data_IF_615448231726
#
_entry.id   IF_615448231726
#
_cell.length_a   1.000
_cell.length_b   1.000
_cell.length_c   1.000
_cell.angle_alpha   90.00
_cell.angle_beta   90.00
_cell.angle_gamma   90.00
#
_symmetry.space_group_name_H-M   'P 1'
#
loop_
_entity.id
_entity.type
_entity.pdbx_description
1 polymer ?
#
# COMPACT_ATOMS: atom_id res chain seq x y z
N UNK A 1 -24.71 -27.54 -11.05
CA UNK A 1 -23.65 -28.56 -9.56
C UNK A 1 -25.03 -29.07 -8.57
N UNK A 2 -24.99 -29.90 -8.27
CA UNK A 2 -25.65 -30.81 -7.23
C UNK A 2 -25.33 -30.25 -5.51
N UNK A 3 -26.20 -30.69 -5.15
CA UNK A 3 -25.89 -30.26 -3.54
C UNK A 3 -25.44 -30.67 -3.06
N UNK A 4 -24.84 -32.07 -3.06
CA UNK A 4 -23.41 -33.10 -2.74
C UNK A 4 -22.23 -32.25 -3.33
N UNK A 5 -21.82 -32.12 -4.88
CA UNK A 5 -21.05 -31.55 -5.30
C UNK A 5 -20.48 -30.40 -4.59
N UNK A 6 -21.42 -29.50 -4.42
CA UNK A 6 -21.24 -27.98 -3.51
C UNK A 6 -21.11 -27.91 -1.94
N UNK A 7 -21.56 -29.48 -1.28
CA UNK A 7 -21.05 -30.02 0.32
C UNK A 7 -19.72 -30.30 -0.25
N UNK A 8 -19.31 -31.23 -1.11
CA UNK A 8 -17.51 -31.57 -1.38
C UNK A 8 -16.98 -30.14 -1.72
N UNK A 9 -16.99 -29.38 -2.12
CA UNK A 9 -16.40 -27.77 -2.49
C UNK A 9 -16.51 -27.35 -1.15
N UNK A 10 -17.42 -27.16 -0.36
CA UNK A 10 -18.00 -26.52 1.25
C UNK A 10 -15.92 -27.25 2.25
N UNK A 11 -16.20 -28.77 2.27
CA UNK A 11 -15.55 -29.18 3.12
C UNK A 11 -13.94 -28.85 2.46
N UNK A 12 -13.94 -29.06 1.31
CA UNK A 12 -12.56 -28.59 0.69
C UNK A 12 -12.06 -27.23 1.27
N UNK A 13 -13.21 -26.68 1.72
CA UNK A 13 -12.54 -25.38 1.70
C UNK A 13 -12.19 -25.17 3.45
N UNK A 14 -12.38 -25.49 4.38
CA UNK A 14 -12.09 -25.79 5.96
C UNK A 14 -11.17 -26.22 6.23
N UNK A 15 -10.14 -25.43 7.11
CA UNK A 15 -8.99 -25.43 7.36
C UNK A 15 -8.84 -26.87 8.39
N UNK A 16 -8.19 -27.68 8.50
CA UNK A 16 -8.48 -29.02 9.44
C UNK A 16 -8.20 -28.39 10.93
N UNK A 17 -9.03 -29.06 11.61
CA UNK A 17 -9.35 -28.52 13.31
C UNK A 17 -8.79 -28.57 14.02
N UNK A 18 -8.99 -27.38 15.18
CA UNK A 18 -9.75 -27.79 16.26
C UNK A 18 -10.95 -27.37 16.98
N UNK A 19 -11.57 -28.07 17.32
CA UNK A 19 -13.20 -28.42 18.33
C UNK A 19 -13.63 -27.00 19.01
N UNK A 20 -15.15 -27.37 18.68
CA UNK A 20 -16.04 -26.09 19.21
C UNK A 20 -16.24 -25.61 20.61
N UNK A 21 -16.43 -24.41 20.83
CA UNK A 21 -17.12 -23.84 22.17
C UNK A 21 -18.12 -22.94 21.39
N UNK A 22 -19.26 -23.03 21.83
CA UNK A 22 -20.66 -22.26 21.29
C UNK A 22 -20.35 -20.59 22.28
N UNK A 23 -20.19 -19.77 21.02
CA UNK A 23 -20.63 -18.37 21.44
C UNK A 23 -22.05 -17.85 20.68
N UNK A 24 -22.10 -16.48 21.18
CA UNK A 24 -23.36 -15.78 21.38
C UNK A 24 -23.20 -15.22 19.43
N UNK A 25 -23.94 -15.31 18.56
CA UNK A 25 -23.93 -15.13 17.33
C UNK A 25 -24.58 -13.29 17.23
N UNK A 26 -23.75 -12.05 17.49
CA UNK A 26 -23.77 -10.86 17.06
C UNK A 26 -23.78 -10.28 16.03
N UNK A 27 -24.76 -9.86 15.14
CA UNK A 27 -25.45 -9.30 13.55
C UNK A 27 -24.08 -9.29 13.05
N UNK A 28 -23.78 -9.98 11.69
CA UNK A 28 -22.77 -10.02 10.21
C UNK A 28 -23.23 -9.33 9.65
N UNK A 29 -22.59 -8.11 9.28
CA UNK A 29 -22.54 -7.20 8.35
C UNK A 29 -22.87 -7.11 6.31
N UNK A 30 -22.78 -8.85 6.37
CA UNK A 30 -23.11 -9.33 5.10
C UNK A 30 -24.09 -8.99 4.47
N UNK A 31 -25.17 -9.07 5.28
CA UNK A 31 -26.33 -8.41 5.28
C UNK A 31 -26.89 -6.72 4.98
N UNK A 32 -27.12 -5.95 3.79
CA UNK A 32 -27.24 -4.45 3.83
C UNK A 32 -28.29 -4.77 4.44
N UNK A 33 -28.60 -4.00 5.47
CA UNK A 33 -30.40 -3.93 6.07
C UNK A 33 -30.99 -2.90 4.84
N UNK A 34 -32.20 -3.56 4.15
CA UNK A 34 -33.40 -3.01 4.11
C UNK A 34 -34.49 -3.44 4.55
N UNK A 35 -35.33 -2.82 5.37
CA UNK A 35 -36.44 -3.06 6.05
C UNK A 35 -37.23 -4.07 5.76
N UNK A 36 -37.02 -4.53 4.57
CA UNK A 36 -38.68 -5.41 4.48
C UNK A 36 -37.53 -6.32 2.98
N UNK A 37 -35.84 -7.05 3.03
CA UNK A 37 -36.29 -7.87 2.28
C UNK A 37 -35.47 -9.22 3.47
N UNK A 38 -36.23 -10.73 2.67
CA UNK A 38 -36.07 -11.81 3.86
C UNK A 38 -34.18 -11.93 3.90
N UNK A 39 -33.71 -12.13 4.97
CA UNK A 39 -32.37 -12.62 5.49
C UNK A 39 -32.33 -13.58 4.55
N UNK A 40 -30.74 -13.21 4.27
CA UNK A 40 -30.08 -13.90 3.02
C UNK A 40 -29.83 -15.50 3.55
N UNK A 41 -30.33 -16.39 3.31
CA UNK A 41 -30.06 -17.58 3.54
C UNK A 41 -28.36 -18.08 4.55
N UNK A 42 -28.00 -18.08 5.34
CA UNK A 42 -26.61 -18.61 6.15
C UNK A 42 -26.02 -19.28 5.80
N UNK A 43 -26.79 -20.56 4.77
CA UNK A 43 -26.34 -21.32 4.03
C UNK A 43 -25.91 -21.40 2.61
N UNK A 44 -26.03 -20.19 2.26
CA UNK A 44 -25.77 -20.03 0.46
C UNK A 44 -24.09 -20.53 0.66
N UNK A 45 -23.95 -21.25 -0.18
CA UNK A 45 -22.39 -21.65 -0.21
C UNK A 45 -21.65 -20.44 -1.05
N UNK A 46 -21.97 -19.57 -1.54
CA UNK A 46 -21.24 -18.43 -1.95
C UNK A 46 -20.77 -17.57 -0.85
N UNK A 47 -21.72 -17.01 -0.07
CA UNK A 47 -21.46 -16.40 1.48
C UNK A 47 -20.79 -17.25 2.20
N UNK A 48 -20.66 -18.48 2.23
CA UNK A 48 -19.73 -18.98 3.00
C UNK A 48 -18.01 -19.03 2.47
N UNK A 49 -18.57 -19.35 1.05
CA UNK A 49 -16.96 -19.46 0.36
C UNK A 49 -16.44 -17.49 0.33
N UNK A 50 -17.37 -16.67 0.22
CA UNK A 50 -16.35 -15.07 0.36
C UNK A 50 -16.02 -14.97 1.96
N UNK A 51 -16.83 -14.85 2.85
CA UNK A 51 -16.68 -15.54 4.26
C UNK A 51 -15.12 -16.01 4.95
N UNK A 52 -14.94 -17.19 4.11
CA UNK A 52 -13.91 -18.12 4.36
C UNK A 52 -12.39 -17.51 3.88
N UNK A 53 -12.98 -16.81 2.45
CA UNK A 53 -12.33 -16.13 1.87
C UNK A 53 -11.71 -14.48 2.83
N UNK A 54 -12.51 -14.14 2.53
CA UNK A 54 -12.04 -12.70 3.74
C UNK A 54 -11.45 -13.20 4.87
N UNK A 55 -11.87 -14.11 6.03
CA UNK A 55 -11.21 -14.55 7.08
C UNK A 55 -10.08 -14.86 7.37
N UNK A 56 -8.95 -15.92 5.46
CA UNK A 56 -7.83 -15.99 5.44
C UNK A 56 -7.28 -14.99 5.10
N UNK A 57 -7.99 -13.79 4.44
CA UNK A 57 -7.29 -12.74 3.78
C UNK A 57 -6.37 -11.92 4.75
N UNK A 58 -7.22 -11.90 5.82
CA UNK A 58 -7.13 -10.81 7.36
C UNK A 58 -5.87 -11.98 8.14
N UNK A 59 -5.98 -13.34 8.04
CA UNK A 59 -5.08 -13.79 8.80
C UNK A 59 -3.34 -14.03 8.04
N UNK A 60 -3.47 -13.85 6.58
CA UNK A 60 -2.67 -13.69 6.16
C UNK A 60 -2.16 -12.37 5.68
N UNK A 61 -3.06 -11.22 6.38
CA UNK A 61 -2.81 -9.87 5.85
C UNK A 61 -2.50 -9.96 3.93
N UNK A 62 -3.11 -10.15 3.63
CA UNK A 62 -3.32 -10.03 2.17
C UNK A 62 -3.89 -8.43 2.15
N UNK A 63 -2.97 -7.90 0.62
CA UNK A 63 -3.55 -6.63 0.77
C UNK A 63 -4.61 -6.69 -0.65
N UNK A 64 -4.47 -7.68 -1.75
CA UNK A 64 -5.57 -8.02 -2.60
C UNK A 64 -6.12 -9.06 -2.91
N UNK A 65 -7.06 -9.14 -3.40
CA UNK A 65 -7.98 -10.18 -3.73
C UNK A 65 -8.42 -10.45 -5.12
N UNK A 66 -8.08 -11.11 -6.16
CA UNK A 66 -8.23 -11.57 -7.59
C UNK A 66 -9.03 -12.26 -7.49
N UNK A 67 -10.54 -12.47 -8.38
CA UNK A 67 -11.19 -12.92 -8.94
C UNK A 67 -11.28 -13.12 -10.23
N UNK A 68 -10.81 -14.10 -10.55
CA UNK A 68 -10.10 -13.88 -12.08
C UNK A 68 -10.71 -15.14 -13.20
N UNK A 69 -11.69 -15.02 -13.94
CA UNK A 69 -12.35 -15.95 -14.86
C UNK A 69 -11.64 -16.47 -15.73
N UNK A 70 -11.36 -18.13 -15.96
CA UNK A 70 -10.92 -18.67 -17.11
C UNK A 70 -11.86 -19.09 -17.56
N UNK A 71 -11.66 -20.18 -18.70
CA UNK A 71 -12.48 -21.05 -19.57
C UNK A 71 -13.36 -21.94 -19.04
N UNK A 72 -12.50 -22.83 -18.12
CA UNK A 72 -13.17 -23.98 -17.11
C UNK A 72 -13.08 -23.49 -15.65
N UNK A 73 -12.56 -22.70 -15.60
CA UNK A 73 -12.90 -22.33 -13.62
C UNK A 73 -12.57 -20.41 -13.38
N UNK A 74 -12.80 -20.24 -12.31
CA UNK A 74 -12.51 -18.95 -11.41
C UNK A 74 -11.14 -19.55 -10.77
N UNK A 75 -10.45 -18.76 -11.03
CA UNK A 75 -8.95 -18.65 -10.30
C UNK A 75 -8.89 -17.44 -9.53
N UNK A 76 -8.84 -17.79 -8.07
CA UNK A 76 -9.04 -16.78 -6.87
C UNK A 76 -7.41 -16.99 -6.56
N UNK A 77 -6.73 -15.63 -6.57
CA UNK A 77 -5.18 -15.28 -6.01
C UNK A 77 -5.20 -14.16 -5.03
N UNK A 78 -4.26 -14.46 -4.16
CA UNK A 78 -4.61 -13.29 -3.44
C UNK A 78 -2.72 -12.98 -3.18
N UNK A 79 -2.66 -11.43 -3.19
CA UNK A 79 -1.68 -10.53 -2.90
C UNK A 79 -1.25 -10.73 -1.89
N UNK A 80 -0.39 -11.50 -0.55
CA UNK A 80 0.52 -11.64 0.35
C UNK A 80 1.86 -11.24 0.22
N UNK A 81 2.17 -10.08 1.22
CA UNK A 81 3.76 -9.32 1.30
C UNK A 81 4.21 -9.17 -0.12
N UNK A 82 3.12 -8.42 -1.18
CA UNK A 82 3.24 -7.83 -2.18
C UNK A 82 3.24 -8.86 -3.55
N UNK A 83 3.57 -9.79 -2.95
CA UNK A 83 2.98 -11.40 -4.02
C UNK A 83 1.90 -11.89 -4.39
N UNK A 84 1.31 -11.89 -5.50
CA UNK A 84 0.31 -13.14 -6.00
C UNK A 84 0.43 -14.15 -6.19
N UNK A 85 0.07 -15.25 -4.78
CA UNK A 85 -0.43 -16.35 -4.65
C UNK A 85 -1.29 -16.99 -5.25
N UNK A 86 -1.16 -18.13 -5.72
CA UNK A 86 -3.40 -19.16 -6.14
C UNK A 86 -4.05 -19.25 -4.31
N UNK A 87 -4.99 -18.85 -4.17
CA UNK A 87 -5.70 -19.14 -3.04
C UNK A 87 -6.18 -20.74 -3.71
N UNK A 88 -7.61 -20.37 -4.55
CA UNK A 88 -8.22 -21.40 -4.73
C UNK A 88 -8.31 -21.12 -6.54
N UNK A 89 -9.41 -22.66 -6.83
CA UNK A 89 -9.93 -22.90 -8.11
C UNK A 89 -10.96 -23.67 -8.02
N UNK A 90 -12.05 -23.02 -8.07
CA UNK A 90 -13.33 -22.76 -8.60
C UNK A 90 -14.29 -23.25 -10.07
N UNK A 91 -14.79 -24.12 -10.25
CA UNK A 91 -15.64 -24.43 -11.43
C UNK A 91 -16.29 -22.76 -12.27
N UNK A 92 -16.38 -22.87 -13.24
CA UNK A 92 -16.23 -21.59 -13.91
C UNK A 92 -18.05 -21.02 -13.49
N UNK A 93 -19.08 -22.05 -13.19
CA UNK A 93 -19.98 -22.03 -13.39
C UNK A 93 -20.47 -21.11 -11.65
N UNK A 94 -19.19 -21.18 -10.76
CA UNK A 94 -19.75 -20.47 -9.49
C UNK A 94 -19.06 -18.73 -9.77
N UNK A 95 -18.63 -18.72 -10.92
CA UNK A 95 -17.86 -17.44 -10.98
C UNK A 95 -18.91 -15.85 -11.29
N UNK A 96 -20.12 -16.35 -12.10
CA UNK A 96 -20.97 -15.18 -12.24
C UNK A 96 -21.37 -15.05 -11.21
N UNK A 97 -22.16 -15.91 -10.26
CA UNK A 97 -23.12 -15.89 -8.64
C UNK A 97 -22.26 -15.26 -7.32
N UNK A 98 -20.28 -15.67 -7.70
CA UNK A 98 -19.88 -14.88 -6.59
C UNK A 98 -19.49 -13.66 -6.89
N UNK A 99 -19.51 -12.79 -7.99
CA UNK A 99 -19.22 -11.90 -8.84
C UNK A 99 -20.12 -10.78 -8.61
N UNK A 100 -21.40 -11.58 -9.29
CA UNK A 100 -22.69 -10.95 -8.47
C UNK A 100 -23.02 -10.29 -7.27
N UNK A 101 -22.72 -11.35 -6.28
CA UNK A 101 -22.42 -11.14 -4.82
C UNK A 101 -21.63 -10.26 -4.38
N UNK A 102 -20.43 -9.91 -5.03
CA UNK A 102 -19.67 -9.21 -4.69
C UNK A 102 -19.51 -7.26 -5.01
N UNK A 103 -20.65 -7.53 -6.36
CA UNK A 103 -21.10 -6.15 -7.31
C UNK A 103 -22.08 -5.73 -5.84
N UNK A 104 -22.70 -7.10 -5.25
CA UNK A 104 -24.44 -6.60 -4.50
C UNK A 104 -23.71 -6.12 -3.23
N UNK A 105 -22.27 -6.58 -2.51
CA UNK A 105 -21.77 -5.86 -1.40
C UNK A 105 -21.10 -4.69 -1.95
N UNK A 106 -20.92 -4.38 -2.87
CA UNK A 106 -20.29 -3.03 -3.44
C UNK A 106 -21.20 -2.13 -3.44
N UNK A 107 -22.31 -2.15 -3.89
CA UNK A 107 -23.52 -1.09 -4.46
C UNK A 107 -23.84 -1.17 -5.79
N UNK A 108 -22.79 -1.91 -7.00
CA UNK A 108 -22.56 -1.83 -8.15
C UNK A 108 -24.04 -2.21 -9.02
N UNK A 109 -24.04 -1.92 -10.39
CA UNK A 109 -24.93 -2.45 -11.40
C UNK A 109 -24.69 -4.16 -11.52
N UNK A 110 -25.65 -4.96 -10.98
CA UNK A 110 -25.33 -6.33 -11.04
C UNK A 110 -25.88 -6.61 -12.73
N UNK A 111 -26.34 -5.68 -13.56
CA UNK A 111 -26.79 -6.39 -15.08
C UNK A 111 -25.60 -5.39 -15.80
N UNK A 112 -25.32 -4.75 -15.71
CA UNK A 112 -24.08 -4.00 -16.10
C UNK A 112 -22.90 -4.64 -16.33
N UNK A 113 -22.27 -5.60 -17.31
CA UNK A 113 -21.21 -6.47 -17.15
C UNK A 113 -20.18 -6.36 -18.47
N UNK A 114 -20.40 -4.93 -19.37
CA UNK A 114 -19.52 -4.45 -20.42
C UNK A 114 -18.43 -3.31 -20.04
N UNK A 115 -19.38 -2.82 -18.45
CA UNK A 115 -18.05 -1.96 -18.45
C UNK A 115 -17.83 -1.94 -17.47
N UNK A 116 -16.17 -1.23 -17.06
CA UNK A 116 -15.30 -1.37 -15.57
C UNK A 116 -16.34 -0.38 -14.51
N UNK A 117 -16.84 -1.06 -13.49
CA UNK A 117 -17.18 -0.59 -12.31
C UNK A 117 -16.25 -0.79 -10.83
N UNK A 118 -16.59 0.46 -10.50
CA UNK A 118 -15.43 0.78 -8.79
C UNK A 118 -16.43 1.00 -7.87
N UNK A 119 -16.09 0.63 -6.92
CA UNK A 119 -17.19 0.66 -5.66
C UNK A 119 -16.47 0.32 -4.39
N UNK A 120 -16.98 0.22 -2.98
CA UNK A 120 -16.56 -0.20 -2.25
C UNK A 120 -17.38 -0.55 -1.16
N UNK A 121 -17.24 -1.73 -0.10
CA UNK A 121 -18.26 -1.66 1.13
C UNK A 121 -17.25 -2.26 2.19
N UNK A 122 -17.51 -2.40 3.59
CA UNK A 122 -17.83 -2.73 4.69
C UNK A 122 -17.78 -3.92 5.09
N UNK A 123 -16.61 -4.41 5.68
CA UNK A 123 -17.26 -6.05 6.07
C UNK A 123 -16.78 -6.16 7.69
N UNK A 124 -17.77 -6.01 8.37
CA UNK A 124 -17.87 -6.29 9.80
C UNK A 124 -17.36 -8.21 10.21
N UNK A 125 -16.01 -8.11 11.03
CA UNK A 125 -15.15 -9.35 11.42
C UNK A 125 -16.14 -9.67 13.02
N UNK A 126 -16.32 -11.10 13.25
CA UNK A 126 -16.69 -11.36 14.28
C UNK A 126 -15.99 -11.26 15.36
N UNK A 127 -14.76 -10.45 15.57
CA UNK A 127 -14.03 -9.60 16.58
C UNK A 127 -14.36 -8.44 16.26
N UNK A 128 -15.37 -7.42 15.89
CA UNK A 128 -15.83 -6.31 15.37
C UNK A 128 -14.93 -5.19 15.05
N UNK A 129 -14.11 -6.08 14.38
CA UNK A 129 -13.39 -5.33 13.14
C UNK A 129 -14.29 -4.80 12.12
N UNK A 130 -13.86 -3.56 11.53
CA UNK A 130 -14.65 -3.02 10.58
C UNK A 130 -13.34 -3.31 9.50
N UNK A 131 -13.29 -3.99 8.09
CA UNK A 131 -12.87 -3.75 7.17
C UNK A 131 -13.50 -3.24 6.12
N UNK A 132 -12.35 -2.35 5.42
CA UNK A 132 -13.06 -1.19 4.18
C UNK A 132 -12.43 -2.06 2.99
N UNK A 133 -13.06 -2.58 1.85
CA UNK A 133 -12.99 -2.88 0.45
C UNK A 133 -13.44 -2.39 -0.81
N UNK A 134 -11.83 -1.65 -1.40
CA UNK A 134 -12.45 -0.94 -2.67
C UNK A 134 -12.38 -2.30 -3.64
N UNK A 135 -13.44 -1.88 -4.55
CA UNK A 135 -13.62 -2.78 -5.49
C UNK A 135 -14.02 -2.72 -7.18
N UNK A 136 -12.87 -2.94 -7.93
CA UNK A 136 -13.26 -2.82 -9.05
C UNK A 136 -13.19 -4.45 -10.09
N UNK A 137 -14.48 -3.63 -10.88
CA UNK A 137 -14.54 -4.96 -11.91
C UNK A 137 -14.19 -4.48 -13.66
N UNK A 138 -13.93 -5.21 -14.08
CA UNK A 138 -13.17 -5.21 -15.36
C UNK A 138 -14.01 -6.08 -16.48
N UNK A 139 -14.41 -5.98 -17.39
CA UNK A 139 -14.81 -7.15 -18.21
C UNK A 139 -13.50 -7.68 -19.26
N UNK A 140 -13.46 -9.13 -19.05
CA UNK A 140 -12.67 -9.81 -19.62
C UNK A 140 -13.49 -10.85 -20.77
N UNK A 141 -12.39 -11.61 -21.69
CA UNK A 141 -12.97 -12.59 -22.34
C UNK A 141 -14.24 -13.75 -21.70
N UNK A 142 -13.72 -13.91 -20.67
CA UNK A 142 -14.10 -15.49 -19.94
C UNK A 142 -15.54 -14.67 -18.87
N UNK A 143 -15.67 -13.22 -18.80
CA UNK A 143 -16.58 -12.91 -18.16
C UNK A 143 -15.85 -11.56 -17.24
N UNK A 144 -16.31 -11.23 -16.22
CA UNK A 144 -15.91 -10.07 -15.30
C UNK A 144 -14.58 -10.52 -14.00
N UNK A 145 -13.72 -9.67 -14.46
CA UNK A 145 -12.82 -10.03 -13.68
C UNK A 145 -12.93 -8.80 -12.28
N UNK A 146 -12.47 -9.35 -10.81
CA UNK A 146 -13.07 -8.35 -10.01
C UNK A 146 -11.54 -8.50 -9.24
N UNK A 147 -11.20 -7.40 -8.54
CA UNK A 147 -10.16 -6.99 -7.48
C UNK A 147 -10.58 -6.36 -6.51
N UNK A 148 -10.57 -6.83 -5.43
CA UNK A 148 -10.99 -6.35 -3.73
C UNK A 148 -9.93 -5.78 -2.89
N UNK A 149 -9.48 -4.74 -3.19
CA UNK A 149 -8.26 -4.39 -2.30
C UNK A 149 -9.05 -3.82 -0.27
N UNK A 150 -8.06 -4.59 0.33
CA UNK A 150 -8.17 -4.34 1.44
C UNK A 150 -8.09 -3.02 2.34
N UNK A 151 -8.24 -2.06 2.88
CA UNK A 151 -7.90 -1.03 2.87
C UNK A 151 -8.03 -1.07 4.98
N UNK A 152 -6.44 -0.82 5.20
CA UNK A 152 -6.60 -1.18 7.09
C UNK A 152 -6.32 -0.05 7.15
N UNK A 153 -7.47 0.30 8.42
CA UNK A 153 -7.72 1.64 8.68
C UNK A 153 -7.09 1.77 10.19
N UNK A 154 -6.24 1.19 10.40
CA UNK A 154 -5.15 1.26 11.56
C UNK A 154 -4.25 1.92 11.53
N UNK A 155 -4.17 3.20 12.02
CA UNK A 155 -3.56 4.34 12.04
C UNK A 155 -1.60 3.08 12.81
N UNK A 156 -1.03 3.22 12.08
CA UNK A 156 0.16 2.21 12.38
C UNK A 156 1.56 3.45 12.54
N UNK A 157 1.79 3.52 13.97
CA UNK A 157 2.73 4.80 14.32
C UNK A 157 3.99 3.73 14.47
N UNK A 158 4.81 3.35 13.01
CA UNK A 158 5.89 2.49 13.05
C UNK A 158 7.18 3.56 13.33
N UNK A 159 8.16 3.21 14.33
CA UNK A 159 9.61 3.45 14.62
C UNK A 159 10.27 3.32 13.26
N UNK A 160 10.72 4.40 12.66
CA UNK A 160 11.76 3.97 11.65
C UNK A 160 12.75 2.54 11.28
N UNK A 161 13.23 2.25 12.74
CA UNK A 161 13.73 1.28 12.47
C UNK A 161 12.94 -0.10 12.16
N UNK A 162 11.45 -0.26 12.70
CA UNK A 162 10.70 -1.25 12.36
C UNK A 162 10.35 -1.56 11.09
N UNK A 163 10.37 -0.43 10.52
CA UNK A 163 10.57 -0.08 8.77
C UNK A 163 11.26 -0.65 8.12
N UNK A 164 12.49 -0.59 8.87
CA UNK A 164 13.99 -1.37 8.34
C UNK A 164 15.06 -0.29 8.14
N UNK A 165 14.89 1.02 8.39
CA UNK A 165 16.28 1.48 8.77
C UNK A 165 17.23 1.32 9.34
N UNK A 166 18.59 1.35 8.85
CA UNK A 166 19.51 1.23 10.08
C UNK A 166 19.81 2.88 10.93
N UNK A 167 20.37 2.64 11.94
CA UNK A 167 20.48 4.02 12.88
C UNK A 167 20.86 4.84 12.31
N UNK A 168 21.72 4.91 11.32
CA UNK A 168 22.67 5.70 11.16
C UNK A 168 21.65 6.45 9.52
N UNK A 169 20.58 5.69 9.20
CA UNK A 169 19.82 6.15 8.20
C UNK A 169 18.72 6.92 8.93
N UNK A 170 18.10 5.94 9.94
CA UNK A 170 17.39 7.17 11.12
C UNK A 170 17.85 8.31 11.33
N UNK A 171 18.91 8.14 11.93
CA UNK A 171 19.62 9.47 12.34
C UNK A 171 19.84 10.71 10.95
N UNK A 172 19.93 10.79 9.77
CA UNK A 172 19.80 11.38 8.75
C UNK A 172 18.68 11.72 8.16
N UNK A 173 17.50 10.86 8.35
CA UNK A 173 15.94 11.48 8.45
C UNK A 173 15.23 12.37 9.56
N UNK A 174 16.27 11.80 10.54
CA UNK A 174 15.43 12.81 11.52
C UNK A 174 15.87 13.72 11.59
N UNK A 175 17.00 14.15 11.49
CA UNK A 175 17.74 15.15 11.19
C UNK A 175 17.63 16.22 9.92
N UNK A 176 16.85 15.39 8.82
CA UNK A 176 16.40 16.01 7.67
C UNK A 176 14.98 16.40 8.20
N UNK A 177 14.26 15.93 9.18
CA UNK A 177 12.80 16.29 9.54
C UNK A 177 12.40 17.55 10.64
N UNK A 178 13.93 17.65 11.63
CA UNK A 178 14.47 18.95 12.41
C UNK A 178 14.35 19.81 11.50
N UNK A 179 14.61 20.02 10.33
CA UNK A 179 14.74 21.07 9.52
C UNK A 179 13.46 22.32 9.55
N UNK A 180 13.53 23.66 9.75
CA UNK A 180 11.93 24.27 9.57
C UNK A 180 12.13 24.59 8.51
N UNK A 181 12.78 24.59 7.41
CA UNK A 181 12.58 24.39 5.85
C UNK A 181 13.09 23.36 5.11
N UNK A 182 12.57 23.56 3.76
CA UNK A 182 13.59 22.20 2.83
C UNK A 182 12.34 21.16 2.34
N UNK A 183 12.80 20.50 1.26
CA UNK A 183 12.42 18.99 0.59
C UNK A 183 13.02 17.99 0.57
N UNK A 184 12.11 17.02 1.45
CA UNK A 184 12.28 15.46 1.77
C UNK A 184 11.30 15.04 0.35
N UNK A 185 12.06 13.61 0.12
CA UNK A 185 11.54 13.04 -1.42
C UNK A 185 11.94 11.44 -1.12
N UNK A 186 10.73 10.72 -1.07
CA UNK A 186 10.48 9.26 -0.87
C UNK A 186 10.31 9.03 -2.65
N UNK A 187 11.18 7.98 -2.91
CA UNK A 187 10.88 7.62 -4.33
C UNK A 187 11.11 6.35 -4.15
N UNK A 188 10.28 5.40 -5.45
CA UNK A 188 10.44 4.08 -5.71
C UNK A 188 8.88 3.71 -6.21
N UNK A 189 8.97 2.28 -6.71
CA UNK A 189 8.15 2.10 -7.87
C UNK A 189 6.85 1.72 -6.47
N UNK A 190 5.79 1.64 -7.08
CA UNK A 190 4.31 1.60 -6.87
C UNK A 190 4.18 0.39 -5.83
N UNK A 191 3.87 0.53 -4.32
CA UNK A 191 3.94 -0.45 -3.49
C UNK A 191 4.99 -0.90 -2.99
N UNK A 192 6.02 0.09 -2.98
CA UNK A 192 7.47 0.27 -2.22
C UNK A 192 7.05 0.69 -0.96
N UNK A 193 6.47 1.18 -0.30
CA UNK A 193 6.17 1.71 1.14
C UNK A 193 6.44 2.82 0.97
N UNK A 194 5.63 3.73 0.25
CA UNK A 194 6.12 5.29 0.12
C UNK A 194 5.90 5.77 1.14
N UNK A 195 4.58 5.93 1.12
CA UNK A 195 2.93 6.56 2.37
C UNK A 195 3.38 5.94 3.35
N UNK A 196 3.55 4.64 4.08
CA UNK A 196 3.79 4.54 5.44
C UNK A 196 4.97 5.06 5.66
N UNK A 197 6.27 5.39 4.86
CA UNK A 197 7.48 6.08 5.45
C UNK A 197 7.27 7.71 5.56
N UNK A 198 5.88 8.15 4.84
CA UNK A 198 5.47 9.48 4.87
C UNK A 198 4.91 9.44 6.17
N UNK A 199 3.61 8.74 6.32
CA UNK A 199 2.76 8.38 7.51
C UNK A 199 3.71 8.62 8.91
N UNK A 200 4.61 7.77 8.68
CA UNK A 200 5.55 7.58 10.15
C UNK A 200 6.65 9.04 10.23
N UNK A 201 6.70 9.83 9.00
CA UNK A 201 7.49 11.07 9.35
C UNK A 201 6.41 12.23 9.68
N UNK A 202 5.35 12.15 9.29
CA UNK A 202 4.10 12.97 9.65
C UNK A 202 4.03 12.76 11.17
N UNK A 203 3.70 11.65 11.77
CA UNK A 203 3.23 11.34 12.70
C UNK A 203 4.48 11.45 13.62
N UNK A 204 5.81 11.38 13.55
CA UNK A 204 6.82 11.57 14.15
C UNK A 204 6.88 13.50 14.33
N UNK A 205 6.50 14.30 12.85
CA UNK A 205 6.31 15.82 13.23
C UNK A 205 5.03 16.33 13.60
N UNK A 206 4.15 15.66 13.97
CA UNK A 206 2.85 16.03 14.87
C UNK A 206 2.25 16.19 16.26
N UNK A 207 2.49 17.49 16.23
CA UNK A 207 2.70 18.08 17.47
C UNK A 207 1.42 18.92 17.57
N UNK A 208 1.17 19.60 18.87
CA UNK A 208 -0.15 21.02 18.83
C UNK A 208 0.45 22.00 18.42
N UNK A 209 1.68 22.21 18.04
CA UNK A 209 2.53 23.44 18.19
C UNK A 209 2.63 23.54 16.32
N UNK A 210 2.41 22.57 15.67
CA UNK A 210 2.48 22.43 14.30
C UNK A 210 1.35 22.36 13.33
N UNK A 211 1.24 22.59 12.86
CA UNK A 211 -0.19 23.44 11.49
C UNK A 211 0.67 22.28 10.15
N UNK A 212 -0.13 21.29 10.20
CA UNK A 212 0.20 20.43 9.16
C UNK A 212 -0.80 20.22 8.48
N UNK A 213 -0.29 19.93 6.86
CA UNK A 213 -1.50 19.63 5.64
C UNK A 213 -1.23 18.84 4.61
N UNK A 214 -1.70 18.10 4.10
CA UNK A 214 -1.56 17.26 3.05
C UNK A 214 -2.66 17.22 2.10
N UNK A 215 -1.68 16.60 0.59
CA UNK A 215 -2.68 16.31 -0.50
C UNK A 215 -2.64 15.33 -1.06
N UNK A 216 -3.79 14.46 -0.91
CA UNK A 216 -3.81 12.99 -1.17
C UNK A 216 -4.28 12.42 -2.60
N UNK A 217 -4.29 11.47 -2.88
CA UNK A 217 -4.53 10.89 -4.14
C UNK A 217 -4.83 9.35 -3.76
N UNK A 218 -5.37 8.38 -3.13
CA UNK A 218 -6.38 9.29 -2.42
C UNK A 218 -5.52 8.93 -1.19
N UNK A 219 -6.45 9.33 0.06
CA UNK A 219 -5.97 9.37 1.65
C UNK A 219 -6.30 7.50 1.96
N UNK A 220 -5.21 7.34 2.54
CA UNK A 220 -4.79 5.94 2.71
C UNK A 220 -5.03 5.76 4.23
N UNK A 221 -4.52 6.24 5.04
CA UNK A 221 -4.90 6.26 6.51
C UNK A 221 -5.04 7.54 7.08
N UNK A 222 -6.25 7.87 7.81
CA UNK A 222 -6.29 9.06 8.60
C UNK A 222 -5.47 8.97 9.82
N UNK A 223 -4.68 10.38 9.89
CA UNK A 223 -4.18 10.37 11.13
C UNK A 223 -4.82 12.01 11.78
N UNK A 224 -4.95 11.30 13.15
CA UNK A 224 -5.44 12.41 14.15
C UNK A 224 -4.23 13.59 14.26
N UNK A 225 -5.20 14.79 14.58
CA UNK A 225 -4.03 16.07 14.53
C UNK A 225 -3.41 16.81 12.99
N UNK A 226 -3.65 16.08 12.15
CA UNK A 226 -3.04 16.54 10.75
C UNK A 226 -4.28 16.95 9.63
N UNK A 227 -4.64 18.06 9.02
CA UNK A 227 -5.68 18.27 8.05
C UNK A 227 -4.81 17.55 6.59
N UNK A 228 -5.46 16.29 6.40
CA UNK A 228 -5.93 15.64 5.02
C UNK A 228 -6.78 16.00 4.51
N UNK A 229 -6.16 16.33 2.85
CA UNK A 229 -6.77 16.98 1.64
C UNK A 229 -7.25 16.03 0.46
N UNK A 230 -8.36 15.00 -0.05
CA UNK A 230 -8.50 14.62 -0.99
C UNK A 230 -8.43 15.32 -2.16
N UNK A 231 -7.77 14.90 -3.41
CA UNK A 231 -7.74 15.06 -4.55
C UNK A 231 -8.86 15.01 -5.33
N UNK A 232 -9.82 15.87 -6.29
CA UNK A 232 -11.09 15.53 -6.51
C UNK A 232 -10.74 16.24 -8.05
N UNK A 233 -10.35 15.30 -8.64
CA UNK A 233 -10.31 15.73 -10.58
C UNK A 233 -12.04 16.16 -11.11
N UNK A 234 -13.01 15.30 -10.71
CA UNK A 234 -14.46 16.19 -10.81
C UNK A 234 -14.27 17.69 -10.76
N UNK A 235 -14.10 17.91 -9.86
CA UNK A 235 -14.11 19.78 -9.76
C UNK A 235 -12.96 20.60 -9.90
N UNK A 236 -11.66 19.85 -10.87
CA UNK A 236 -11.01 20.58 -10.44
C UNK A 236 -9.58 21.35 -9.71
N UNK A 237 -10.05 19.90 -8.57
CA UNK A 237 -9.19 20.02 -7.19
C UNK A 237 -7.97 18.79 -7.19
N UNK A 238 -6.83 19.89 -7.84
CA UNK A 238 -5.88 18.55 -7.88
C UNK A 238 -4.27 18.65 -7.13
N UNK A 239 -3.37 18.57 -7.29
CA UNK A 239 -2.08 19.12 -6.11
C UNK A 239 -1.89 20.32 -6.63
N UNK A 240 -1.56 20.88 -7.79
CA UNK A 240 -1.30 22.24 -7.89
C UNK A 240 -2.61 23.18 -7.13
N UNK A 241 -3.58 22.93 -7.31
CA UNK A 241 -4.67 24.09 -6.96
C UNK A 241 -4.92 23.86 -5.39
N UNK A 242 -4.48 22.12 -4.87
CA UNK A 242 -4.07 21.69 -3.30
C UNK A 242 -3.00 23.10 -2.75
N UNK A 243 -2.01 22.68 -3.38
CA UNK A 243 -0.55 23.41 -2.82
C UNK A 243 -0.47 25.07 -2.52
N UNK A 244 -0.88 25.90 -3.71
CA UNK A 244 -1.91 27.17 -4.10
C UNK A 244 -2.39 27.85 -2.53
N UNK A 245 -3.43 26.95 -2.47
CA UNK A 245 -4.14 27.02 -1.29
C UNK A 245 -3.65 26.74 -0.20
N UNK A 246 -2.47 25.80 0.31
CA UNK A 246 -2.13 25.67 1.77
C UNK A 246 -1.07 26.84 2.11
N UNK A 247 -0.75 27.31 0.87
CA UNK A 247 0.35 28.25 1.06
C UNK A 247 -0.38 29.78 2.06
N UNK A 248 -1.90 29.81 1.59
CA UNK A 248 -2.71 30.59 2.48
C UNK A 248 -3.19 30.42 3.51
N UNK A 249 -2.83 29.37 4.07
CA UNK A 249 -3.81 28.63 5.26
C UNK A 249 -2.62 28.42 6.66
N UNK A 250 -1.72 29.04 6.67
CA UNK A 250 0.16 29.07 7.49
C UNK A 250 0.33 27.73 7.66
N UNK A 251 0.43 27.02 7.03
CA UNK A 251 1.29 25.91 7.47
C UNK A 251 2.65 25.87 7.86
N UNK A 252 3.13 24.94 8.82
CA UNK A 252 4.06 24.99 8.91
C UNK A 252 5.41 23.32 8.14
N UNK A 253 4.38 22.36 7.95
CA UNK A 253 4.68 21.70 7.04
C UNK A 253 3.71 21.09 5.90
N UNK A 254 3.81 20.35 4.79
CA UNK A 254 3.07 20.39 3.74
C UNK A 254 3.65 19.18 2.88
N UNK A 255 2.98 17.97 2.93
CA UNK A 255 2.59 16.77 2.22
C UNK A 255 2.32 16.76 0.86
N UNK A 256 2.86 16.48 0.09
CA UNK A 256 1.94 16.70 -1.53
C UNK A 256 2.20 14.34 -1.63
N UNK A 257 1.20 14.37 -2.13
CA UNK A 257 0.99 12.19 -2.07
C UNK A 257 2.01 12.27 -3.33
N UNK A 258 2.44 13.01 -4.33
CA UNK A 258 3.14 13.08 -5.12
C UNK A 258 3.84 14.47 -6.50
N UNK A 259 4.84 14.02 -6.61
CA UNK A 259 4.82 15.15 -7.83
C UNK A 259 4.80 14.61 -9.22
N UNK A 260 4.25 15.04 -10.13
CA UNK A 260 3.71 14.05 -11.56
C UNK A 260 4.87 15.18 -12.92
N UNK A 261 4.52 16.53 -12.70
CA UNK A 261 4.18 17.16 -13.56
C UNK A 261 5.34 18.48 -13.37
N UNK A 262 6.01 19.49 -13.83
CA UNK A 262 6.57 20.51 -13.65
C UNK A 262 6.08 21.76 -12.56
N UNK A 263 4.85 22.41 -12.53
CA UNK A 263 3.61 22.73 -12.13
C UNK A 263 3.93 22.75 -10.79
N UNK A 264 3.51 21.04 -9.96
CA UNK A 264 3.65 20.28 -8.96
C UNK A 264 5.31 20.60 -8.37
N UNK A 265 5.75 20.32 -9.05
CA UNK A 265 7.21 20.57 -8.91
C UNK A 265 7.81 21.81 -8.46
N UNK A 266 7.47 22.68 -9.67
CA UNK A 266 8.24 24.50 -8.82
C UNK A 266 7.45 24.93 -7.34
N UNK A 267 6.04 24.57 -7.45
CA UNK A 267 5.24 24.64 -6.60
C UNK A 267 6.06 24.12 -5.01
N UNK A 268 6.01 22.98 -5.26
CA UNK A 268 6.78 22.44 -3.61
C UNK A 268 8.13 22.51 -3.22
N UNK A 269 8.78 23.40 -4.18
CA UNK A 269 10.22 23.66 -4.49
C UNK A 269 9.81 25.10 -3.73
N UNK A 270 9.14 25.84 -4.01
CA UNK A 270 8.92 27.51 -3.70
C UNK A 270 8.46 27.30 -2.24
N UNK A 271 7.23 26.23 -2.09
CA UNK A 271 7.02 26.54 -0.42
C UNK A 271 8.10 25.79 0.14
N UNK A 272 9.35 25.03 -0.08
CA UNK A 272 10.25 24.95 0.44
C UNK A 272 11.44 26.17 0.30
N UNK A 273 10.99 26.65 -0.22
CA UNK A 273 11.93 27.78 -0.13
C UNK A 273 11.46 29.33 1.00
N UNK A 274 10.32 29.30 1.14
CA UNK A 274 9.26 30.41 1.69
C UNK A 274 9.04 29.65 3.25
N UNK A 275 10.06 28.89 3.78
CA UNK A 275 9.47 28.60 5.49
C UNK A 275 8.74 27.55 5.59
N UNK A 276 8.53 26.23 4.26
CA UNK A 276 7.18 24.95 4.76
C UNK A 276 8.77 23.90 4.61
N UNK A 277 8.59 22.97 5.49
CA UNK A 277 9.21 21.70 5.56
C UNK A 277 7.82 20.88 4.53
N UNK A 278 8.72 20.40 3.02
CA UNK A 278 8.27 20.00 2.43
C UNK A 278 8.21 18.40 2.24
N UNK A 279 6.98 17.10 2.41
CA UNK A 279 7.57 16.06 2.05
C UNK A 279 6.74 15.59 0.53
N UNK A 280 7.54 15.09 -0.05
CA UNK A 280 6.08 14.45 -1.20
C UNK A 280 7.18 13.07 -1.80
N UNK A 281 6.59 12.43 -3.24
CA UNK A 281 6.68 11.42 -3.21
C UNK A 281 7.39 11.62 -5.28
N UNK A 282 8.12 10.55 -5.57
CA UNK A 282 8.17 10.67 -7.21
C UNK A 282 8.68 9.26 -7.58
N UNK A 283 8.07 8.85 -8.37
CA UNK A 283 8.25 7.46 -9.36
C UNK A 283 9.49 7.37 -9.92
N UNK A 284 10.79 6.86 -8.82
CA UNK A 284 12.22 7.01 -9.86
C UNK A 284 12.85 5.74 -8.99
N UNK A 285 13.99 4.78 -9.97
CA UNK A 285 14.52 3.58 -9.58
C UNK A 285 15.06 3.89 -7.75
N UNK A 286 16.05 4.71 -7.88
CA UNK A 286 17.27 5.55 -6.68
C UNK A 286 16.78 6.41 -6.36
N UNK A 287 17.89 7.38 -5.70
CA UNK A 287 17.78 8.78 -5.54
C UNK A 287 18.75 9.51 -5.87
N UNK A 288 19.73 9.10 -6.81
CA UNK A 288 20.54 10.20 -7.64
C UNK A 288 18.99 10.37 -9.26
N UNK A 289 18.62 9.34 -9.50
CA UNK A 289 17.34 9.35 -10.66
C UNK A 289 16.38 9.96 -10.24
N UNK A 290 16.19 10.80 -8.89
CA UNK A 290 14.78 11.20 -8.51
C UNK A 290 15.34 13.32 -8.47
N UNK A 291 16.81 13.28 -8.35
CA UNK A 291 17.74 14.79 -8.75
C UNK A 291 17.31 14.87 -10.25
N UNK A 292 17.66 13.90 -10.90
CA UNK A 292 17.60 13.94 -12.74
C UNK A 292 16.08 14.32 -12.87
N UNK A 293 15.17 13.43 -12.69
CA UNK A 293 13.81 13.87 -12.70
C UNK A 293 13.17 15.28 -12.42
N UNK A 294 13.69 15.41 -11.12
CA UNK A 294 13.38 17.37 -11.12
C UNK A 294 13.91 18.33 -11.65
N UNK A 295 15.24 17.78 -12.28
CA UNK A 295 16.23 18.21 -13.02
C UNK A 295 15.06 18.59 -14.70
N UNK A 296 14.61 17.04 -15.05
CA UNK A 296 13.89 17.19 -16.44
C UNK A 296 12.68 17.84 -16.13
N UNK A 297 12.00 18.06 -14.71
CA UNK A 297 10.65 18.46 -14.30
C UNK A 297 10.72 20.45 -14.67
N UNK A 298 11.83 20.78 -15.20
CA UNK A 298 12.21 22.28 -15.15
C UNK A 298 12.89 22.98 -14.39
N UNK A 299 12.99 22.25 -12.97
CA UNK A 299 14.11 22.51 -11.91
C UNK A 299 14.91 22.58 -12.09
N UNK A 300 15.76 23.77 -11.90
CA UNK A 300 17.22 24.21 -11.84
C UNK A 300 17.95 23.62 -10.69
N UNK A 301 19.36 23.48 -11.62
CA UNK A 301 20.50 22.98 -10.22
C UNK A 301 20.12 23.57 -9.09
N UNK A 302 20.40 25.08 -8.84
CA UNK A 302 20.52 26.04 -7.69
C UNK A 302 19.83 25.88 -7.07
N UNK A 303 18.40 25.86 -7.50
CA UNK A 303 17.17 25.74 -6.48
C UNK A 303 17.30 24.22 -5.50
N UNK A 304 17.68 23.05 -5.85
CA UNK A 304 17.53 21.93 -5.55
C UNK A 304 18.57 22.06 -5.00
N UNK A 305 19.77 22.56 -5.18
CA UNK A 305 20.72 22.45 -3.93
C UNK A 305 20.23 23.77 -2.88
N UNK A 306 19.44 24.07 -2.92
CA UNK A 306 19.30 25.16 -1.58
C UNK A 306 18.07 24.51 -0.87
N UNK A 307 17.59 23.78 -1.49
CA UNK A 307 15.72 23.39 -1.26
C UNK A 307 15.86 21.91 -0.50
N UNK A 308 16.25 20.88 -1.63
CA UNK A 308 16.76 19.79 -1.36
C UNK A 308 17.25 19.09 -0.10
N UNK A 309 16.49 18.32 1.09
CA UNK A 309 17.24 18.44 1.95
C UNK A 309 17.48 16.73 2.49
N UNK A 310 16.85 15.55 1.89
CA UNK A 310 17.55 14.28 1.84
C UNK A 310 15.95 14.04 0.69
N UNK A 311 16.79 12.85 0.05
CA UNK A 311 15.74 11.44 -0.89
C UNK A 311 15.97 10.71 -0.47
N UNK A 312 15.21 9.74 -0.06
CA UNK A 312 14.75 8.49 0.34
C UNK A 312 14.31 7.41 -0.49
N UNK A 313 15.29 6.46 -1.95
CA UNK A 313 15.00 5.83 -2.56
C UNK A 313 14.72 4.03 -1.79
N UNK A 314 13.60 3.99 -2.04
CA UNK A 314 13.17 2.35 -1.32
C UNK A 314 12.57 1.35 -1.99
N UNK A 315 12.72 0.48 -1.18
CA UNK A 315 12.32 -1.32 -1.55
C UNK A 315 11.64 -2.20 -1.04
N UNK A 316 10.96 -2.76 -0.76
CA UNK A 316 10.45 -3.67 0.26
C UNK A 316 10.54 -4.83 -0.27
N UNK A 317 11.92 -6.30 0.88
CA UNK A 317 11.88 -7.35 0.61
C UNK A 317 10.94 -8.30 1.46
N UNK A 318 10.37 -9.23 1.52
CA UNK A 318 9.25 -10.00 2.49
C UNK A 318 10.69 -10.58 3.24
N UNK A 319 9.97 -10.12 4.85
CA UNK A 319 10.78 -11.11 5.79
C UNK A 319 10.75 -12.55 5.87
N UNK A 320 11.87 -13.09 5.94
CA UNK A 320 11.79 -14.30 6.61
C UNK A 320 11.24 -14.91 7.72
N UNK A 321 10.50 -15.68 8.10
CA UNK A 321 9.76 -15.85 9.18
C UNK A 321 10.65 -16.40 10.31
N UNK A 322 10.58 -16.14 11.26
CA UNK A 322 11.14 -16.24 12.50
C UNK A 322 10.92 -17.31 12.92
N UNK A 323 9.87 -17.88 13.06
CA UNK A 323 9.72 -18.74 13.41
C UNK A 323 9.88 -20.50 13.16
N UNK A 324 10.28 -20.45 11.52
CA UNK A 324 10.50 -21.34 11.19
C UNK A 324 12.00 -21.31 9.83
N UNK A 325 12.54 -20.16 10.20
CA UNK A 325 13.61 -20.19 9.12
C UNK A 325 13.69 -19.71 8.02
N UNK A 326 12.27 -19.65 7.50
CA UNK A 326 11.87 -19.61 6.01
C UNK A 326 11.29 -20.84 5.54
N UNK A 327 11.48 -21.76 6.42
CA UNK A 327 11.21 -23.63 5.79
C UNK A 327 9.49 -23.38 5.83
N UNK A 328 8.48 -22.23 5.83
CA UNK A 328 7.21 -22.65 5.69
C UNK A 328 6.67 -23.49 7.08
N UNK A 329 5.49 -22.66 7.59
CA UNK A 329 5.03 -23.37 8.65
C UNK A 329 3.50 -22.56 8.78
N UNK A 330 2.51 -22.97 9.82
CA UNK A 330 1.13 -22.49 9.81
C UNK A 330 1.05 -21.06 10.16
N UNK A 331 2.57 -20.22 10.90
CA UNK A 331 2.43 -18.72 11.30
C UNK A 331 3.13 -17.90 9.90
N UNK A 332 3.11 -18.34 8.76
CA UNK A 332 3.35 -17.60 7.31
C UNK A 332 3.14 -17.97 6.42
N UNK A 333 3.14 -17.16 5.16
CA UNK A 333 3.13 -17.85 3.78
C UNK A 333 4.20 -18.20 2.93
N UNK A 334 4.61 -19.85 2.54
CA UNK A 334 5.28 -20.00 1.96
C UNK A 334 6.74 -19.77 2.53
N UNK A 335 7.43 -19.62 4.08
CA UNK A 335 8.16 -19.08 4.55
C UNK A 335 8.72 -17.71 5.11
N UNK A 336 7.85 -16.95 4.27
CA UNK A 336 7.94 -15.58 4.55
C UNK A 336 6.78 -15.04 5.23
N UNK A 337 6.69 -13.80 6.01
CA UNK A 337 6.23 -13.02 6.82
C UNK A 337 5.79 -11.77 7.17
N UNK A 338 5.55 -10.90 6.59
CA UNK A 338 5.60 -9.86 6.51
C UNK A 338 6.78 -8.79 5.73
N UNK A 339 7.02 -7.75 5.50
CA UNK A 339 7.99 -7.23 4.71
C UNK A 339 9.15 -6.13 5.79
N UNK A 340 9.98 -5.96 5.36
CA UNK A 340 11.31 -4.61 5.25
C UNK A 340 11.53 -3.76 4.36
N UNK A 341 11.78 -2.71 4.97
CA UNK A 341 12.28 -1.46 3.95
C UNK A 341 13.76 -1.67 3.50
N UNK A 342 14.07 -1.49 2.52
CA UNK A 342 15.83 -0.87 2.18
C UNK A 342 15.44 0.15 1.12
N UNK A 343 16.63 0.86 1.48
CA UNK A 343 16.73 2.54 1.82
C UNK A 343 18.25 2.55 1.12
N UNK A 344 18.05 3.34 0.20
CA UNK A 344 19.04 4.60 -0.15
C UNK A 344 19.02 5.76 0.31
N UNK A 345 20.08 6.47 1.18
CA UNK A 345 19.79 7.75 1.51
C UNK A 345 20.49 9.12 0.57
N UNK A 346 20.25 10.36 -0.35
CA UNK A 346 21.09 10.92 -0.66
C UNK A 346 20.73 12.58 0.11
N UNK A 347 21.68 12.82 1.12
CA UNK A 347 21.44 13.68 1.98
C UNK A 347 21.84 14.92 0.91
N UNK A 348 21.85 16.07 1.39
CA UNK A 348 22.31 17.59 1.20
C UNK A 348 23.69 18.08 0.98
N UNK A 349 24.91 17.12 1.93
CA UNK A 349 25.83 17.65 1.76
C UNK A 349 27.06 17.59 0.25
N UNK A 350 27.09 18.30 0.28
CA UNK A 350 27.50 19.35 -0.96
C UNK A 350 28.62 18.88 -2.02
N UNK A 351 28.94 17.54 -1.84
CA UNK A 351 29.64 16.89 -2.42
C UNK A 351 28.94 15.42 -3.59
N UNK A 352 27.48 15.82 -3.33
CA UNK A 352 26.32 14.68 -4.18
C UNK A 352 26.11 15.10 -5.29
N UNK A 353 25.72 16.73 -5.40
CA UNK A 353 25.37 17.32 -6.84
C UNK A 353 25.89 17.69 -7.84
N UNK A 354 27.58 17.49 -7.79
CA UNK A 354 28.07 17.74 -8.59
C UNK A 354 28.45 16.36 -9.97
N UNK A 355 28.40 16.55 -11.02
CA UNK A 355 27.86 15.77 -12.03
C UNK A 355 29.08 14.60 -12.34
N UNK A 356 29.37 14.41 -11.53
CA UNK A 356 30.51 12.91 -11.53
C UNK A 356 29.72 11.92 -10.64
N UNK A 357 28.89 10.91 -10.73
CA UNK A 357 28.35 10.23 -9.87
C UNK A 357 29.34 8.85 -9.48
N UNK A 358 30.22 8.98 -10.40
CA UNK A 358 31.43 8.18 -9.82
C UNK A 358 31.51 7.63 -8.76
N UNK A 359 31.95 9.07 -7.67
CA UNK A 359 32.32 9.25 -6.48
C UNK A 359 31.70 9.52 -5.43
N UNK A 360 30.47 8.74 -5.52
CA UNK A 360 29.10 9.28 -4.31
C UNK A 360 29.63 7.71 -3.62
N UNK A 361 29.91 8.23 -2.47
CA UNK A 361 29.94 8.05 -0.83
C UNK A 361 28.87 7.47 -0.13
N UNK A 362 27.72 7.21 -1.16
CA UNK A 362 26.78 6.30 -0.14
C UNK A 362 26.11 5.18 -0.46
N UNK A 363 25.56 4.47 0.77
CA UNK A 363 25.07 2.78 0.28
C UNK A 363 23.92 3.21 -0.43
N UNK A 364 24.51 2.04 -1.87
CA UNK A 364 23.00 1.74 -2.27
C UNK A 364 22.03 0.58 -1.72
N UNK A 365 21.07 0.90 -2.84
CA UNK A 365 19.93 -0.20 -2.11
C UNK A 365 19.99 -1.60 -1.99
N UNK A 366 21.13 -1.93 -2.93
CA UNK A 366 22.02 -3.21 -2.84
C UNK A 366 22.73 -3.27 -1.53
N UNK A 367 23.63 -2.42 -1.10
CA UNK A 367 24.01 -2.30 0.12
C UNK A 367 23.53 -2.77 1.65
N UNK A 368 21.93 -2.09 1.16
CA UNK A 368 21.16 -2.03 1.84
C UNK A 368 20.53 -3.34 2.10
N UNK A 369 20.22 -4.02 1.09
CA UNK A 369 19.62 -4.99 1.26
C UNK A 369 20.31 -6.66 1.48
N UNK A 370 22.20 -6.38 1.54
CA UNK A 370 22.85 -7.41 1.85
C UNK A 370 23.32 -6.88 3.82
N UNK A 371 23.07 -6.18 3.81
CA UNK A 371 22.59 -5.68 5.46
C UNK A 371 21.62 -6.60 6.42
N UNK A 372 20.50 -6.83 5.39
CA UNK A 372 19.38 -7.83 5.80
C UNK A 372 19.40 -9.12 5.80
N UNK A 373 20.62 -9.20 4.64
CA UNK A 373 20.91 -10.61 4.33
C UNK A 373 21.85 -11.21 5.36
N UNK A 374 22.51 -10.24 5.88
CA UNK A 374 23.56 -10.84 6.64
C UNK A 374 22.26 -10.75 7.90
N UNK A 375 21.71 -10.22 8.25
CA UNK A 375 20.82 -9.84 9.82
C UNK A 375 19.93 -11.24 9.91
N UNK A 376 19.57 -12.22 8.53
CA UNK A 376 18.86 -12.87 8.68
C UNK A 376 17.53 -12.99 8.48
N UNK A 377 16.90 -11.56 7.85
CA UNK A 377 15.77 -10.78 8.16
C UNK A 377 15.23 -11.13 6.42
N UNK A 378 15.85 -11.41 5.18
CA UNK A 378 15.21 -12.06 3.62
C UNK A 378 16.61 -12.70 3.62
N UNK A 379 16.61 -13.46 2.24
CA UNK A 379 17.07 -14.19 1.68
C UNK A 379 17.58 -13.57 0.33
N UNK A 380 18.86 -14.34 -0.45
CA UNK A 380 19.26 -14.36 -1.90
C UNK A 380 17.88 -14.09 -2.91
N UNK A 381 17.32 -14.84 -2.59
CA UNK A 381 16.42 -14.95 -3.68
C UNK A 381 15.21 -13.78 -3.93
N UNK A 382 14.84 -13.60 -2.61
CA UNK A 382 14.10 -12.15 -2.75
C UNK A 382 14.86 -11.42 -2.90
N UNK A 383 15.87 -10.83 -2.56
CA UNK A 383 17.01 -9.18 -3.13
C UNK A 383 17.13 -9.64 -4.95
N UNK A 384 17.08 -10.95 -5.43
CA UNK A 384 16.94 -10.54 -7.06
C UNK A 384 15.98 -10.73 -7.30
N UNK A 385 14.68 -11.11 -6.31
CA UNK A 385 13.31 -10.68 -7.23
C UNK A 385 13.05 -9.41 -7.62
N UNK A 386 13.54 -8.36 -6.32
CA UNK A 386 12.84 -6.98 -6.02
C UNK A 386 14.19 -6.11 -6.35
N UNK A 387 15.37 -6.73 -6.52
CA UNK A 387 16.52 -5.22 -6.51
C UNK A 387 16.99 -5.91 -8.57
N UNK A 388 16.87 -7.20 -8.66
CA UNK A 388 17.43 -7.68 -10.37
C UNK A 388 18.67 -8.41 -9.62
N UNK A 389 19.08 -8.76 -10.94
CA UNK A 389 20.97 -9.24 -11.45
C UNK A 389 21.95 -7.65 -11.49
N UNK A 390 21.92 -7.50 -10.28
CA UNK A 390 22.67 -6.34 -10.14
C UNK A 390 24.01 -7.02 -10.07
N UNK A 391 25.20 -6.51 -11.18
CA UNK A 391 26.78 -7.28 -11.01
C UNK A 391 27.12 -7.01 -9.86
N UNK A 392 27.11 -6.34 -8.69
CA UNK A 392 26.88 -5.64 -7.44
C UNK A 392 26.57 -6.40 -6.18
N UNK A 393 25.28 -7.18 -6.61
CA UNK A 393 24.99 -8.36 -5.54
C UNK A 393 25.75 -9.48 -5.09
#
# INVERSE_FOLDING_TARGET
>A
ISSEELKFLLNALSPEQSSPQSEIYEENPLYPFSENTEQPDRNDPIIQILENLFKFCLQQNASDIHLEPQKERLLIRLRIDGVLHIYKSLPSSLSSRLISRVKLLAKLDISETRLPQDGQFHFKTLLAETLDFRVSTLPTHFGEKVVLRLQKNKPTHFDFLDLGFNPTQKANLLNALSQPQGLILVTGPTGSGKSITLYSALSHLNSSEKHILTAEDPIEIEIEGIIQTQVNRGINLDFSQLLRTFLRQDPDIIMLGEIRDEESAEMALRAAQTGHLVLSTLHTNDAPSAVERLLQLGIKEYELKNSLLLVIAQRLLRRVCVKCGGAGCEHCYQGYKGRIGVYQLLNRSAKNFEKNTACLDFKTLADSAKEKLTEGKTNQAEILRVLGNDENL
#
